data_IF_410020606509
#
_entry.id   IF_410020606509
#
_cell.length_a   1.000
_cell.length_b   1.000
_cell.length_c   1.000
_cell.angle_alpha   90.00
_cell.angle_beta   90.00
_cell.angle_gamma   90.00
#
_symmetry.space_group_name_H-M   'P 1'
#
loop_
_entity.id
_entity.type
_entity.pdbx_description
1 polymer ?
#
# COMPACT_ATOMS: atom_id res chain seq x y z
N UNK A 1 -17.12 0.97 1.78
CA UNK A 1 -15.52 1.25 1.33
C UNK A 1 -15.37 2.72 0.57
N UNK A 2 -16.21 3.32 0.14
CA UNK A 2 -15.47 4.18 -0.80
C UNK A 2 -15.17 5.36 -0.12
N UNK A 3 -15.04 6.02 1.03
CA UNK A 3 -15.00 7.15 2.23
C UNK A 3 -13.34 6.76 2.66
N UNK A 4 -13.07 5.36 2.96
CA UNK A 4 -11.92 5.05 3.74
C UNK A 4 -10.23 5.24 2.86
N UNK A 5 -10.66 5.93 1.76
CA UNK A 5 -9.96 6.01 0.97
C UNK A 5 -9.40 7.93 0.70
N UNK A 6 -10.22 8.32 1.05
CA UNK A 6 -10.40 9.72 0.61
C UNK A 6 -9.48 10.65 1.62
N UNK A 7 -8.58 11.95 1.42
CA UNK A 7 -7.91 12.11 2.09
C UNK A 7 -6.95 11.77 2.78
N UNK A 8 -6.44 10.52 2.48
CA UNK A 8 -5.46 9.64 2.88
C UNK A 8 -4.19 9.95 2.28
N UNK A 9 -3.50 10.20 3.74
CA UNK A 9 -1.98 10.22 3.78
C UNK A 9 -0.88 9.09 3.84
N UNK A 10 -0.06 9.19 2.84
CA UNK A 10 1.13 8.13 2.69
C UNK A 10 2.48 8.96 3.32
N UNK A 11 3.20 7.77 3.71
CA UNK A 11 4.51 7.90 3.74
C UNK A 11 5.77 7.47 2.29
N UNK A 12 6.10 8.31 2.09
CA UNK A 12 7.24 7.74 0.88
C UNK A 12 8.35 7.03 1.46
N UNK A 13 8.75 6.49 0.85
CA UNK A 13 9.89 5.33 1.55
C UNK A 13 11.08 5.97 0.54
N UNK A 14 12.12 6.74 1.29
CA UNK A 14 13.47 7.39 1.52
C UNK A 14 14.20 5.75 0.67
N UNK A 15 14.98 6.01 -0.43
CA UNK A 15 16.06 5.02 -1.31
C UNK A 15 16.75 4.21 0.09
N UNK A 16 17.07 3.35 -0.16
CA UNK A 16 17.67 1.91 0.51
C UNK A 16 16.70 1.98 1.65
N UNK A 17 15.23 2.05 1.89
CA UNK A 17 14.38 1.46 3.41
C UNK A 17 13.26 0.61 2.42
N UNK A 18 13.11 -0.16 3.57
CA UNK A 18 11.73 -0.81 2.49
C UNK A 18 11.13 -1.14 4.40
N UNK A 19 9.67 -0.74 4.09
CA UNK A 19 8.73 -1.02 5.08
C UNK A 19 8.03 -2.12 5.76
N UNK A 20 8.14 -3.04 4.40
CA UNK A 20 7.95 -4.52 4.84
C UNK A 20 8.71 -5.61 5.40
N UNK A 21 10.40 -4.94 5.10
CA UNK A 21 11.33 -5.68 6.08
C UNK A 21 11.20 -5.34 7.49
N UNK A 22 11.04 -3.85 7.60
CA UNK A 22 11.03 -2.74 8.62
C UNK A 22 9.89 -3.46 9.35
N UNK A 23 8.84 -3.80 9.17
CA UNK A 23 7.40 -4.73 9.84
C UNK A 23 8.09 -6.04 9.82
N UNK A 24 8.41 -7.06 9.36
CA UNK A 24 9.16 -8.46 9.33
C UNK A 24 10.33 -7.93 10.65
N UNK A 25 11.31 -6.78 10.82
CA UNK A 25 12.22 -6.90 11.51
C UNK A 25 11.40 -6.93 13.23
N UNK A 26 10.22 -5.59 13.21
CA UNK A 26 9.73 -5.34 14.14
C UNK A 26 8.92 -6.27 14.89
N UNK A 27 8.65 -7.67 14.31
CA UNK A 27 7.19 -8.45 14.23
C UNK A 27 7.60 -8.86 15.83
N UNK A 28 8.73 -9.32 16.23
CA UNK A 28 8.63 -9.95 17.47
C UNK A 28 8.79 -8.92 18.72
N UNK A 29 8.40 -7.64 18.53
CA UNK A 29 8.86 -6.72 19.72
C UNK A 29 7.25 -6.18 19.99
N UNK A 30 6.31 -6.93 18.70
CA UNK A 30 4.57 -6.78 19.05
C UNK A 30 4.15 -7.45 20.36
N UNK A 31 3.35 -6.99 21.45
CA UNK A 31 2.37 -7.22 22.20
C UNK A 31 0.91 -7.55 22.17
N UNK A 32 0.47 -8.50 22.23
CA UNK A 32 -1.33 -8.15 22.36
C UNK A 32 -1.37 -8.76 20.94
N UNK A 33 -2.14 -7.52 20.58
CA UNK A 33 -2.99 -7.78 18.93
C UNK A 33 -2.35 -7.49 17.80
N UNK A 34 -0.73 -7.60 18.29
CA UNK A 34 0.08 -7.29 17.24
C UNK A 34 -0.01 -6.13 16.42
N UNK A 35 1.01 -5.62 14.98
CA UNK A 35 0.94 -4.26 14.58
C UNK A 35 -0.47 -4.12 14.29
N UNK A 36 -0.63 -2.46 13.54
CA UNK A 36 -1.77 -2.34 12.56
C UNK A 36 -1.81 -2.84 10.97
N UNK A 37 -2.43 -2.80 10.43
CA UNK A 37 -1.96 -3.26 9.19
C UNK A 37 -1.32 -2.14 8.27
N UNK A 38 -0.66 -2.35 6.73
CA UNK A 38 0.11 -2.36 5.98
C UNK A 38 -0.36 -2.44 4.71
N UNK A 39 -0.69 -1.01 4.27
CA UNK A 39 -0.53 -0.63 3.02
C UNK A 39 0.56 -0.37 2.16
N UNK A 40 1.04 -1.11 0.72
CA UNK A 40 2.27 -0.09 0.46
C UNK A 40 2.09 -0.53 -0.84
N UNK A 41 2.18 0.56 -1.65
CA UNK A 41 1.76 1.05 -3.04
C UNK A 41 2.93 1.11 -3.68
N UNK A 42 3.56 0.46 -5.00
CA UNK A 42 4.36 0.93 -5.79
C UNK A 42 3.84 1.30 -7.18
N UNK A 43 5.08 2.97 -6.79
CA UNK A 43 4.11 3.87 -8.24
C UNK A 43 5.09 4.36 -9.12
N UNK A 44 4.60 4.48 -10.57
CA UNK A 44 5.75 4.91 -11.84
C UNK A 44 5.04 6.49 -11.82
N UNK A 45 6.27 7.25 -12.17
CA UNK A 45 5.88 9.20 -12.22
C UNK A 45 5.71 8.84 -13.82
N UNK A 46 4.40 9.41 -14.41
CA UNK A 46 4.00 9.53 -15.81
C UNK A 46 5.04 10.35 -16.86
N UNK A 47 5.89 11.34 -15.82
CA UNK A 47 6.20 12.75 -16.76
C UNK A 47 7.86 12.50 -16.95
N UNK A 48 8.47 11.23 -16.95
CA UNK A 48 9.81 11.34 -17.09
C UNK A 48 10.52 10.72 -18.61
N UNK A 49 10.31 11.68 -19.14
CA UNK A 49 10.66 11.89 -21.19
C UNK A 49 11.64 11.86 -21.27
N UNK A 50 12.74 12.34 -20.09
CA UNK A 50 14.12 12.37 -20.37
C UNK A 50 14.86 11.98 -19.27
N UNK A 51 15.70 10.84 -19.03
CA UNK A 51 17.15 10.53 -18.63
C UNK A 51 17.43 10.41 -17.09
N UNK A 52 16.03 9.85 -16.30
CA UNK A 52 16.84 9.34 -14.88
C UNK A 52 16.29 8.51 -14.70
N UNK A 53 16.42 7.23 -14.15
CA UNK A 53 16.75 5.83 -13.54
C UNK A 53 14.95 5.29 -13.75
N UNK A 54 14.23 4.61 -14.06
CA UNK A 54 13.15 4.31 -13.55
C UNK A 54 12.67 3.99 -12.04
N UNK A 55 12.74 5.07 -11.73
CA UNK A 55 12.28 5.07 -9.94
C UNK A 55 11.26 4.38 -9.60
N UNK A 56 10.71 3.60 -9.21
CA UNK A 56 9.68 2.81 -8.76
C UNK A 56 9.19 3.35 -6.90
N UNK A 57 9.35 4.41 -6.97
CA UNK A 57 9.12 4.62 -5.25
C UNK A 57 8.01 4.30 -5.03
N UNK A 58 8.22 3.23 -3.38
CA UNK A 58 6.97 2.72 -2.97
C UNK A 58 6.84 4.16 -2.09
N UNK A 59 4.96 3.80 -1.41
CA UNK A 59 4.44 4.36 -0.82
C UNK A 59 3.49 4.05 0.79
N UNK A 60 3.66 4.26 1.81
CA UNK A 60 2.87 3.11 2.36
C UNK A 60 2.02 3.84 3.40
N UNK A 61 0.97 3.26 3.78
CA UNK A 61 0.04 3.90 5.04
C UNK A 61 -0.52 2.77 5.89
N UNK A 62 -0.65 3.12 7.08
CA UNK A 62 -1.08 1.96 8.13
C UNK A 62 -2.96 2.04 8.05
N UNK A 63 -3.47 1.22 8.20
CA UNK A 63 -4.64 0.97 7.68
C UNK A 63 -5.60 -0.12 9.04
N UNK A 64 -6.59 0.86 9.71
CA UNK A 64 -7.28 -0.13 10.59
C UNK A 64 -8.81 -0.07 10.09
N UNK A 65 -9.68 -0.97 10.49
CA UNK A 65 -10.79 -1.44 10.77
C UNK A 65 -11.77 -1.53 9.32
N UNK A 66 -10.60 -2.15 8.14
CA UNK A 66 -10.99 -2.23 6.96
C UNK A 66 -11.51 -4.03 7.39
N UNK A 67 -12.38 -4.41 5.82
CA UNK A 67 -12.82 -5.54 6.19
C UNK A 67 -11.22 -6.63 5.47
N UNK A 68 -10.66 -7.54 5.98
CA UNK A 68 -9.90 -8.25 5.53
C UNK A 68 -10.31 -9.66 5.33
N UNK A 69 -11.39 -10.21 5.90
CA UNK A 69 -11.87 -11.32 5.53
C UNK A 69 -11.48 -12.50 4.46
N UNK A 70 -11.61 -12.05 3.31
CA UNK A 70 -11.16 -12.37 2.05
C UNK A 70 -10.13 -11.70 0.98
N UNK A 71 -9.33 -12.16 0.33
CA UNK A 71 -8.41 -11.92 -0.65
C UNK A 71 -8.92 -10.64 -1.40
N UNK A 72 -10.21 -10.90 -1.86
CA UNK A 72 -11.47 -9.96 -2.47
C UNK A 72 -11.44 -8.69 -2.24
N UNK A 73 -11.84 -8.85 -0.68
CA UNK A 73 -11.94 -7.45 0.20
C UNK A 73 -10.79 -6.50 0.07
N UNK A 74 -9.52 -7.37 0.27
CA UNK A 74 -8.39 -6.54 0.30
C UNK A 74 -7.94 -6.11 -1.17
N UNK A 75 -8.11 -6.46 -2.63
CA UNK A 75 -8.33 -6.52 -3.94
C UNK A 75 -8.83 -5.30 -4.00
N UNK A 76 -10.51 -5.32 -3.54
CA UNK A 76 -11.11 -4.53 -3.81
C UNK A 76 -10.54 -3.21 -3.16
N UNK A 77 -10.38 -2.99 -1.87
CA UNK A 77 -9.56 -1.70 -1.37
C UNK A 77 -8.38 -1.56 -2.13
N UNK A 78 -7.64 -2.14 -2.53
CA UNK A 78 -6.14 -2.13 -3.54
C UNK A 78 -6.98 -1.38 -4.59
N UNK A 79 -7.56 -1.97 -5.43
CA UNK A 79 -8.58 -1.17 -6.71
C UNK A 79 -9.30 0.32 -6.34
N UNK A 80 -9.82 0.24 -5.03
CA UNK A 80 -10.48 1.56 -5.06
C UNK A 80 -9.35 2.92 -4.94
N UNK A 81 -8.17 2.09 -4.47
CA UNK A 81 -6.90 3.15 -4.26
C UNK A 81 -6.40 3.76 -5.09
N UNK A 82 -6.26 2.71 -6.33
CA UNK A 82 -5.86 2.76 -7.70
C UNK A 82 -6.84 3.85 -8.38
N UNK A 83 -8.02 3.67 -8.11
CA UNK A 83 -8.55 4.42 -9.05
C UNK A 83 -9.04 5.79 -8.63
N UNK A 84 -8.98 5.72 -7.44
CA UNK A 84 -8.49 7.48 -6.50
C UNK A 84 -7.60 8.26 -7.35
N UNK A 85 -6.14 7.67 -6.92
CA UNK A 85 -4.95 8.12 -6.72
C UNK A 85 -4.90 8.46 -8.64
N UNK A 86 -5.47 7.47 -8.94
CA UNK A 86 -4.71 7.77 -10.34
C UNK A 86 -5.55 9.02 -11.57
N UNK A 87 -6.85 8.84 -10.67
CA UNK A 87 -7.85 9.87 -11.78
C UNK A 87 -8.38 9.14 -12.52
N UNK A 88 -9.85 8.91 -12.83
CA UNK A 88 -11.10 8.69 -13.80
C UNK A 88 -11.22 9.63 -14.58
N UNK A 89 -10.77 9.49 -15.83
CA UNK A 89 -11.35 10.04 -16.96
C UNK A 89 -10.62 11.06 -17.70
N UNK A 90 -10.81 10.98 -19.02
CA UNK A 90 -9.69 11.93 -19.84
C UNK A 90 -8.98 12.96 -19.54
N UNK A 91 -9.87 14.11 -17.79
CA UNK A 91 -9.20 15.14 -17.47
C UNK A 91 -8.33 14.64 -16.35
N UNK A 92 -8.47 13.83 -15.86
CA UNK A 92 -7.27 12.74 -14.86
C UNK A 92 -6.03 13.72 -14.98
N UNK A 93 -5.31 14.29 -14.48
CA UNK A 93 -4.20 14.40 -14.30
C UNK A 93 -3.58 13.98 -13.36
N UNK A 94 -3.61 12.61 -12.66
CA UNK A 94 -2.39 12.15 -11.91
C UNK A 94 -0.61 11.88 -12.49
N UNK A 95 -0.13 12.84 -11.33
CA UNK A 95 1.40 12.64 -11.78
C UNK A 95 1.94 11.20 -11.92
N UNK A 96 1.62 10.24 -11.16
CA UNK A 96 1.73 8.53 -11.10
C UNK A 96 0.71 7.35 -11.61
N UNK A 97 1.74 6.51 -11.65
CA UNK A 97 0.51 5.11 -12.07
C UNK A 97 1.01 4.06 -11.02
N UNK A 98 -0.01 3.55 -10.83
CA UNK A 98 0.60 2.39 -9.19
C UNK A 98 0.24 1.41 -10.08
N UNK A 99 1.50 0.83 -10.07
CA UNK A 99 2.12 -0.44 -10.59
C UNK A 99 1.76 -2.06 -9.72
N UNK A 100 1.98 -1.70 -8.60
CA UNK A 100 1.33 -3.11 -7.61
C UNK A 100 1.19 -2.57 -6.59
N UNK A 101 0.52 -3.60 -5.51
CA UNK A 101 0.05 -2.99 -3.68
C UNK A 101 0.50 -3.98 -2.93
N UNK A 102 0.84 -4.12 -2.09
CA UNK A 102 1.21 -4.83 -1.01
C UNK A 102 0.30 -4.70 0.36
N UNK A 103 -0.56 -5.52 1.02
CA UNK A 103 -1.76 -5.35 2.08
C UNK A 103 -0.81 -6.31 2.88
N UNK A 104 -0.13 -6.18 4.51
CA UNK A 104 0.02 -6.76 5.50
C UNK A 104 -1.02 -7.02 6.74
N UNK A 105 -1.58 -7.73 6.95
CA UNK A 105 -2.78 -8.15 8.12
C UNK A 105 -2.05 -8.78 9.06
N UNK A 106 -1.84 -8.74 10.64
CA UNK A 106 -1.32 -9.68 11.56
C UNK A 106 -2.74 -10.67 11.68
N UNK A 107 -1.92 -12.04 12.02
CA UNK A 107 -3.15 -12.73 12.63
C UNK A 107 -2.24 -13.20 13.77
N UNK A 108 -3.23 -13.07 14.91
CA UNK A 108 -2.74 -12.99 16.14
C UNK A 108 -2.96 -14.67 16.92
N UNK A 109 -3.83 -14.94 16.17
CA UNK A 109 -4.26 -16.67 16.76
C UNK A 109 -3.13 -17.36 15.99
N UNK A 110 -2.46 -17.32 14.87
CA UNK A 110 -1.80 -17.91 14.38
C UNK A 110 -0.18 -17.21 14.24
N UNK A 111 -0.05 -16.22 14.85
CA UNK A 111 1.06 -15.45 14.92
C UNK A 111 1.91 -14.88 13.62
N UNK A 112 0.64 -15.07 12.31
CA UNK A 112 1.61 -14.95 11.29
C UNK A 112 1.49 -13.58 10.46
N UNK A 113 2.34 -12.83 9.82
CA UNK A 113 2.17 -11.67 8.91
C UNK A 113 1.56 -11.89 7.34
N UNK A 114 -0.01 -11.84 7.01
CA UNK A 114 -0.69 -12.58 5.97
C UNK A 114 0.07 -11.22 5.06
N UNK A 115 0.28 -11.63 4.01
CA UNK A 115 0.51 -11.11 3.32
C UNK A 115 -0.10 -10.66 1.43
N UNK A 116 -0.97 -10.23 0.90
CA UNK A 116 -1.50 -10.26 -0.11
C UNK A 116 -0.69 -9.14 -1.01
N UNK A 117 -0.49 -9.37 -2.68
CA UNK A 117 0.34 -8.79 -3.32
C UNK A 117 -1.07 -8.71 -4.64
N UNK A 118 -1.01 -7.50 -5.09
CA UNK A 118 -1.50 -7.20 -5.92
C UNK A 118 -0.58 -6.27 -7.32
N UNK A 119 -0.77 -6.94 -8.43
CA UNK A 119 0.02 -5.84 -9.62
C UNK A 119 -0.59 -6.29 -10.65
#
# INVERSE_FOLDING_TARGET
MSEATSGLQEIIEVPGVNSLEARASAMPTYLGLGPPDLCRLTKIPKSSRKSAEKRRPSYFHYVVGIDVGSASAISGYISNLISRQEGVGFLASSAFKIESGVYCSWDVFHQCDVRVEVG
#
